data_IF_423981631403
#
_entry.id   IF_423981631403
#
_cell.length_a   1.000
_cell.length_b   1.000
_cell.length_c   1.000
_cell.angle_alpha   90.00
_cell.angle_beta   90.00
_cell.angle_gamma   90.00
#
_symmetry.space_group_name_H-M   'P 1'
#
loop_
_entity.id
_entity.type
_entity.pdbx_description
1 polymer ?
#
# COMPACT_ATOMS: atom_id res chain seq x y z
N UNK A 1 14.29 14.09 -15.42
CA UNK A 1 15.33 13.83 -15.93
C UNK A 1 15.86 12.54 -15.66
N UNK A 2 16.87 12.73 -15.16
CA UNK A 2 17.38 11.38 -13.96
C UNK A 2 16.44 10.08 -13.83
N UNK A 3 15.39 10.44 -13.26
CA UNK A 3 14.18 8.98 -12.83
C UNK A 3 13.69 8.57 -14.34
N UNK A 4 13.67 9.00 -14.97
CA UNK A 4 13.33 8.81 -16.56
C UNK A 4 14.49 7.97 -17.42
N UNK A 5 15.58 8.49 -17.16
CA UNK A 5 16.52 7.32 -17.44
C UNK A 5 17.09 6.16 -16.69
N UNK A 6 16.78 6.17 -15.94
CA UNK A 6 16.94 5.01 -14.57
C UNK A 6 15.89 4.07 -14.97
N UNK A 7 14.48 4.63 -15.01
CA UNK A 7 13.62 3.47 -15.07
C UNK A 7 13.93 2.46 -16.79
N UNK A 8 14.20 3.66 -18.02
CA UNK A 8 14.39 2.94 -19.08
C UNK A 8 15.64 1.85 -19.03
N UNK A 9 16.51 1.64 -18.21
CA UNK A 9 17.86 0.99 -18.07
C UNK A 9 17.48 -0.26 -17.46
N UNK A 10 16.80 0.13 -16.47
CA UNK A 10 15.69 -1.28 -15.35
C UNK A 10 14.70 -1.56 -16.32
N UNK A 11 14.03 -1.27 -16.93
CA UNK A 11 13.17 -1.81 -18.34
C UNK A 11 14.19 -2.91 -19.64
N UNK A 12 15.03 -2.30 -19.73
CA UNK A 12 15.73 -2.47 -20.85
C UNK A 12 16.51 -3.88 -20.21
N UNK A 13 16.95 -3.99 -18.69
CA UNK A 13 17.50 -5.15 -18.03
C UNK A 13 16.67 -5.99 -17.79
N UNK A 14 15.25 -6.05 -17.36
CA UNK A 14 14.12 -6.45 -17.20
C UNK A 14 14.08 -7.27 -18.64
N UNK A 15 13.53 -6.71 -20.12
CA UNK A 15 13.58 -7.73 -20.85
C UNK A 15 15.06 -8.42 -21.45
N UNK A 16 16.09 -7.97 -21.14
CA UNK A 16 17.13 -8.58 -21.45
C UNK A 16 17.06 -10.24 -20.59
N UNK A 17 16.72 -10.05 -19.21
CA UNK A 17 16.97 -10.88 -18.19
C UNK A 17 16.26 -11.87 -18.65
N UNK A 18 14.80 -11.67 -19.06
CA UNK A 18 13.44 -12.05 -19.11
C UNK A 18 13.79 -13.21 -20.23
N UNK A 19 14.67 -12.62 -21.67
CA UNK A 19 14.95 -13.05 -22.73
C UNK A 19 16.08 -14.41 -22.65
N UNK A 20 16.95 -14.16 -21.28
CA UNK A 20 17.57 -15.15 -20.68
C UNK A 20 17.26 -16.17 -20.22
N UNK A 21 16.71 -15.87 -19.29
CA UNK A 21 16.53 -17.04 -18.03
C UNK A 21 14.85 -16.59 -17.72
N UNK A 22 13.96 -16.28 -18.42
CA UNK A 22 12.66 -16.64 -18.54
C UNK A 22 11.87 -15.67 -18.01
N UNK A 23 10.50 -15.21 -18.10
CA UNK A 23 9.49 -14.43 -17.15
C UNK A 23 9.16 -14.22 -15.74
N UNK A 24 9.73 -15.92 -15.50
CA UNK A 24 9.45 -16.24 -13.66
C UNK A 24 10.61 -15.86 -13.22
N UNK A 25 12.08 -16.16 -13.55
CA UNK A 25 12.82 -15.55 -13.26
C UNK A 25 13.36 -14.07 -12.93
N UNK A 26 12.93 -13.19 -14.06
CA UNK A 26 12.61 -12.23 -13.87
C UNK A 26 12.17 -11.31 -13.09
N UNK A 27 10.45 -11.55 -12.90
CA UNK A 27 9.79 -11.44 -11.93
C UNK A 27 10.12 -11.44 -10.08
N UNK A 28 11.78 -12.40 -10.00
CA UNK A 28 11.66 -13.32 -8.57
C UNK A 28 12.90 -11.97 -7.89
N UNK A 29 13.13 -11.61 -9.35
CA UNK A 29 14.24 -10.16 -9.08
C UNK A 29 13.11 -8.86 -8.89
N UNK A 30 11.96 -8.70 -9.06
CA UNK A 30 10.89 -7.33 -8.86
C UNK A 30 11.44 -7.42 -7.42
N UNK A 31 11.39 -5.64 -6.88
CA UNK A 31 11.37 -5.43 -5.78
C UNK A 31 9.27 -5.63 -5.68
N UNK A 32 8.64 -6.62 -5.16
CA UNK A 32 7.43 -6.12 -4.78
C UNK A 32 6.74 -5.41 -4.06
N UNK A 33 7.53 -5.33 -2.91
CA UNK A 33 7.01 -4.35 -1.78
C UNK A 33 7.03 -2.73 -2.22
N UNK A 34 8.17 -2.48 -2.57
CA UNK A 34 8.06 -1.18 -3.35
C UNK A 34 7.00 -1.47 -4.52
N UNK A 35 7.03 -2.13 -5.76
CA UNK A 35 6.09 -2.31 -6.69
C UNK A 35 4.37 -1.95 -5.98
N UNK A 36 4.17 -2.99 -5.06
CA UNK A 36 2.75 -2.53 -4.35
C UNK A 36 2.65 -1.26 -3.81
N UNK A 37 3.84 -0.95 -3.09
CA UNK A 37 3.36 0.39 -2.86
C UNK A 37 3.10 1.77 -3.18
N UNK A 38 3.93 1.62 -4.68
CA UNK A 38 4.35 2.75 -5.45
C UNK A 38 2.44 2.24 -6.30
N UNK A 39 1.99 1.39 -6.42
CA UNK A 39 1.09 1.23 -7.02
C UNK A 39 -0.08 1.75 -5.94
N UNK A 40 -0.32 1.62 -4.84
CA UNK A 40 -1.49 1.37 -3.57
C UNK A 40 -1.41 3.32 -3.26
N UNK A 41 -0.17 3.52 -3.84
CA UNK A 41 0.35 5.26 -3.65
C UNK A 41 -0.50 6.13 -4.62
N UNK A 42 -0.26 5.94 -6.01
CA UNK A 42 -1.52 5.85 -7.31
C UNK A 42 -2.68 5.94 -7.38
N UNK A 43 -2.96 4.84 -7.14
CA UNK A 43 -4.30 4.22 -7.01
C UNK A 43 -4.66 5.03 -6.00
N UNK A 44 -4.52 5.23 -4.85
CA UNK A 44 -4.91 6.83 -3.78
C UNK A 44 -4.68 7.90 -4.70
N UNK A 45 -4.13 8.56 -5.36
CA UNK A 45 -3.97 9.57 -5.80
C UNK A 45 -5.30 9.45 -6.95
N UNK A 46 -5.62 8.54 -7.46
CA UNK A 46 -6.38 8.40 -8.70
C UNK A 46 -8.01 8.71 -8.47
N UNK A 47 -8.18 7.88 -7.01
CA UNK A 47 -9.13 7.49 -5.90
C UNK A 47 -9.15 8.83 -5.59
N UNK A 48 -8.59 9.55 -4.81
CA UNK A 48 -8.88 11.01 -4.70
C UNK A 48 -9.40 12.19 -5.53
N UNK A 49 -8.25 11.61 -6.87
CA UNK A 49 -9.18 12.78 -8.07
C UNK A 49 -10.42 12.57 -8.29
N UNK A 50 -10.70 11.14 -8.45
CA UNK A 50 -12.37 10.77 -8.99
C UNK A 50 -13.69 11.39 -8.02
N UNK A 51 -12.86 11.15 -6.71
CA UNK A 51 -14.16 11.92 -5.40
C UNK A 51 -13.84 13.19 -5.44
N UNK A 52 -13.03 13.96 -5.61
CA UNK A 52 -12.90 15.48 -6.17
C UNK A 52 -13.81 15.53 -7.30
N UNK A 53 -13.85 15.05 -8.29
CA UNK A 53 -14.27 14.85 -9.36
C UNK A 53 -16.34 14.74 -9.24
N UNK A 54 -16.39 13.77 -8.73
CA UNK A 54 -17.77 13.36 -7.93
C UNK A 54 -18.07 14.16 -7.07
N UNK A 55 -17.23 14.67 -6.20
CA UNK A 55 -18.03 15.80 -5.20
C UNK A 55 -18.12 17.15 -5.74
N UNK A 56 -17.53 17.59 -7.06
CA UNK A 56 -17.89 18.89 -7.51
C UNK A 56 -18.98 18.85 -8.09
N UNK A 57 -19.14 17.79 -9.04
CA UNK A 57 -20.16 17.17 -10.38
C UNK A 57 -21.42 17.59 -9.07
N UNK A 58 -21.32 17.07 -8.06
CA UNK A 58 -22.67 16.70 -7.08
C UNK A 58 -22.84 18.42 -6.47
N UNK A 59 -21.81 19.06 -5.89
CA UNK A 59 -21.78 20.68 -5.56
C UNK A 59 -22.42 21.27 -6.25
N UNK A 60 -21.49 21.56 -7.77
CA UNK A 60 -22.40 22.63 -8.66
C UNK A 60 -24.11 21.67 -8.94
N UNK A 61 -24.29 20.73 -9.35
CA UNK A 61 -25.90 20.43 -8.97
C UNK A 61 -26.72 20.50 -8.02
N UNK A 62 -25.94 20.82 -6.86
CA UNK A 62 -26.96 20.98 -5.95
C UNK A 62 -27.43 22.56 -5.66
N UNK A 63 -26.44 23.25 -5.76
CA UNK A 63 -26.05 24.74 -5.80
C UNK A 63 -27.30 25.24 -6.87
N UNK A 64 -26.84 24.73 -7.90
CA UNK A 64 -28.27 25.01 -9.18
C UNK A 64 -29.13 24.71 -8.88
N UNK A 65 -29.45 24.38 -8.61
CA UNK A 65 -31.06 23.99 -7.47
C UNK A 65 -31.83 24.58 -6.47
N UNK A 66 -30.46 24.53 -5.91
CA UNK A 66 -30.94 25.45 -4.87
C UNK A 66 -31.31 26.92 -5.48
N UNK A 67 -30.33 27.61 -6.24
CA UNK A 67 -30.59 28.81 -6.85
C UNK A 67 -32.13 28.49 -7.89
N UNK A 68 -32.14 27.67 -8.34
CA UNK A 68 -33.64 27.41 -8.71
C UNK A 68 -34.56 27.43 -8.22
N UNK A 69 -34.86 26.81 -6.87
CA UNK A 69 -35.67 27.04 -5.87
C UNK A 69 -36.14 27.91 -5.04
N UNK A 70 -34.79 28.59 -5.29
CA UNK A 70 -34.78 29.96 -3.83
C UNK A 70 -34.60 31.44 -4.65
N UNK A 71 -34.92 31.11 -5.81
CA UNK A 71 -34.69 32.51 -6.34
C UNK A 71 -34.97 32.30 -8.09
N UNK A 72 -36.19 31.83 -7.93
CA UNK A 72 -37.06 31.44 -9.50
C UNK A 72 -36.55 32.65 -10.51
N UNK A 73 -37.46 34.17 -10.24
CA UNK A 73 -36.87 35.43 -10.52
C UNK A 73 -35.55 35.67 -11.02
N UNK A 74 -34.63 34.93 -10.61
CA UNK A 74 -32.78 35.47 -11.05
C UNK A 74 -33.41 34.36 -12.18
N UNK A 75 -33.50 33.00 -12.64
CA UNK A 75 -33.43 31.99 -13.50
C UNK A 75 -34.76 32.93 -14.33
N UNK A 76 -35.37 33.13 -14.45
CA UNK A 76 -36.41 33.72 -15.53
C UNK A 76 -36.05 34.85 -16.26
N UNK A 77 -35.01 35.82 -15.50
CA UNK A 77 -34.16 36.90 -16.29
C UNK A 77 -33.12 36.16 -17.19
N UNK A 78 -32.55 35.65 -16.70
CA UNK A 78 -31.66 34.80 -17.67
C UNK A 78 -32.39 34.31 -18.84
N UNK A 79 -32.17 34.62 -20.35
CA UNK A 79 -32.45 34.41 -21.84
C UNK A 79 -32.66 32.70 -21.98
N UNK A 80 -33.57 32.42 -22.37
CA UNK A 80 -34.19 30.70 -22.62
C UNK A 80 -32.88 29.86 -23.47
N UNK A 81 -32.49 30.36 -24.19
CA UNK A 81 -31.29 29.69 -24.50
C UNK A 81 -29.94 29.23 -23.76
N UNK A 82 -29.87 30.13 -22.78
CA UNK A 82 -28.70 30.10 -21.47
C UNK A 82 -29.24 29.28 -20.66
N UNK A 83 -30.30 29.67 -20.45
CA UNK A 83 -31.16 28.64 -19.36
C UNK A 83 -31.07 27.17 -19.45
N UNK A 84 -31.30 26.80 -21.10
CA UNK A 84 -31.09 25.12 -21.45
C UNK A 84 -30.10 24.83 -21.47
N UNK A 85 -28.93 25.72 -21.43
CA UNK A 85 -27.55 25.38 -21.71
C UNK A 85 -27.19 25.15 -20.24
N UNK A 86 -27.93 25.48 -19.08
CA UNK A 86 -27.66 25.51 -17.34
C UNK A 86 -28.31 24.44 -17.25
N UNK A 87 -29.15 24.15 -17.70
CA UNK A 87 -30.28 23.26 -17.20
C UNK A 87 -29.75 21.55 -17.45
N UNK A 88 -28.86 21.88 -18.81
CA UNK A 88 -28.25 20.32 -19.56
C UNK A 88 -26.91 20.35 -18.96
N UNK A 89 -26.61 21.57 -18.39
CA UNK A 89 -24.95 21.34 -17.77
C UNK A 89 -25.11 20.47 -16.49
N UNK A 90 -26.49 20.97 -16.21
CA UNK A 90 -26.36 20.81 -14.19
C UNK A 90 -26.75 18.83 -14.54
N UNK A 91 -27.85 18.46 -15.38
CA UNK A 91 -28.10 17.60 -15.21
C UNK A 91 -26.71 16.53 -15.93
N UNK A 92 -26.13 17.01 -16.57
CA UNK A 92 -25.37 16.17 -17.22
C UNK A 92 -24.23 16.15 -16.46
N UNK A 93 -23.85 16.98 -15.35
CA UNK A 93 -22.75 16.65 -14.38
C UNK A 93 -23.12 15.87 -12.76
N UNK A 94 -25.07 15.71 -12.74
CA UNK A 94 -25.38 14.71 -12.04
C UNK A 94 -25.02 13.26 -12.75
N UNK A 95 -25.17 13.05 -14.19
CA UNK A 95 -25.13 11.97 -14.96
C UNK A 95 -23.62 11.34 -14.50
N UNK A 96 -22.56 12.47 -14.80
CA UNK A 96 -21.41 12.15 -15.55
C UNK A 96 -20.81 11.59 -13.63
N UNK A 97 -20.92 12.64 -12.70
CA UNK A 97 -20.77 12.20 -11.31
C UNK A 97 -21.24 10.69 -11.14
N UNK A 98 -22.38 10.55 -11.34
CA UNK A 98 -22.84 8.90 -10.83
C UNK A 98 -21.95 7.94 -11.68
N UNK A 99 -22.20 8.48 -12.91
CA UNK A 99 -21.37 7.37 -13.42
C UNK A 99 -19.96 7.46 -13.30
N UNK A 100 -19.49 8.54 -13.03
CA UNK A 100 -17.80 8.05 -12.67
C UNK A 100 -18.06 7.38 -11.01
N UNK A 101 -18.68 7.51 -10.12
CA UNK A 101 -18.43 6.28 -9.16
C UNK A 101 -19.01 5.05 -9.40
N UNK A 102 -19.80 4.70 -10.30
CA UNK A 102 -20.21 3.94 -10.59
C UNK A 102 -19.26 2.82 -11.65
N UNK A 103 -18.39 3.43 -12.10
CA UNK A 103 -17.71 3.09 -13.34
C UNK A 103 -15.82 2.52 -12.41
N UNK A 104 -15.90 3.62 -11.24
CA UNK A 104 -14.63 3.74 -10.82
C UNK A 104 -14.62 2.23 -10.10
N UNK A 105 -14.02 1.48 -10.59
CA UNK A 105 -13.46 0.05 -9.55
C UNK A 105 -11.91 0.26 -9.38
N UNK A 106 -12.00 -0.33 -8.17
CA UNK A 106 -9.87 -0.41 -7.23
C UNK A 106 -9.70 -0.84 -8.05
N UNK A 107 -8.74 -1.01 -8.95
CA UNK A 107 -7.52 -2.19 -9.55
C UNK A 107 -6.66 -2.37 -8.37
N UNK A 108 -6.71 -4.00 -8.60
CA UNK A 108 -5.60 -4.74 -7.28
C UNK A 108 -4.86 -4.67 -8.55
N UNK A 109 -3.22 -4.95 -7.67
CA UNK A 109 -2.24 -5.32 -8.60
C UNK A 109 -2.42 -6.55 -9.31
N UNK A 110 -3.05 -7.31 -8.48
CA UNK A 110 -3.02 -8.98 -8.75
C UNK A 110 -4.00 -8.87 -9.86
N UNK A 111 -4.54 -8.04 -10.60
CA UNK A 111 -6.25 -8.12 -11.25
C UNK A 111 -5.90 -7.32 -12.28
N UNK A 112 -4.32 -6.52 -12.65
CA UNK A 112 -3.81 -5.90 -13.76
C UNK A 112 -3.73 -6.68 -14.90
N UNK A 113 -4.15 -6.22 -15.93
CA UNK A 113 -3.88 -6.86 -16.98
C UNK A 113 -1.82 -7.25 -17.61
N UNK A 114 -1.53 -8.26 -17.91
CA UNK A 114 -0.03 -8.55 -17.84
C UNK A 114 0.97 -7.42 -18.58
N UNK A 115 0.76 -6.51 -19.66
CA UNK A 115 1.55 -5.72 -20.04
C UNK A 115 1.70 -4.49 -19.05
N UNK A 116 0.76 -4.18 -18.02
CA UNK A 116 0.56 -3.07 -17.84
C UNK A 116 1.67 -3.63 -16.15
N UNK A 117 1.40 -4.59 -15.94
CA UNK A 117 2.00 -5.48 -14.69
C UNK A 117 3.70 -5.83 -14.98
N UNK A 118 3.95 -5.82 -16.41
CA UNK A 118 5.18 -5.55 -16.89
C UNK A 118 5.91 -4.43 -17.09
N UNK A 119 5.52 -3.72 -17.22
CA UNK A 119 6.05 -2.28 -17.29
C UNK A 119 6.13 -1.77 -15.49
N UNK A 120 4.95 -2.12 -14.75
CA UNK A 120 5.64 -1.54 -13.44
C UNK A 120 6.05 -2.43 -12.74
N UNK A 121 6.68 -3.73 -12.95
CA UNK A 121 7.77 -4.79 -12.88
C UNK A 121 8.93 -4.24 -13.40
N UNK A 122 9.26 -3.87 -14.33
CA UNK A 122 10.30 -3.18 -15.08
C UNK A 122 10.83 -2.26 -14.39
N UNK A 123 10.05 -1.17 -13.93
CA UNK A 123 10.38 0.20 -12.99
C UNK A 123 11.22 -0.71 -11.91
N UNK A 124 10.58 -1.67 -10.96
CA UNK A 124 11.41 -1.93 -10.23
C UNK A 124 11.97 -3.50 -10.26
N UNK A 125 12.60 -3.59 -11.41
CA UNK A 125 13.81 -4.58 -11.37
C UNK A 125 14.48 -4.42 -10.92
N UNK A 126 15.43 -5.42 -9.66
CA UNK A 126 16.80 -5.08 -9.05
C UNK A 126 17.81 -5.87 -10.10
N UNK A 127 18.89 -4.86 -9.72
CA UNK A 127 20.56 -5.42 -10.42
C UNK A 127 21.30 -5.71 -9.42
N UNK A 128 22.03 -7.02 -10.21
CA UNK A 128 22.65 -8.15 -9.09
C UNK A 128 23.48 -6.94 -7.78
N UNK A 129 23.54 -5.61 -7.97
CA UNK A 129 24.37 -5.41 -6.91
C UNK A 129 23.19 -5.06 -6.29
N UNK A 130 21.61 -4.43 -6.54
CA UNK A 130 21.06 -3.98 -5.51
C UNK A 130 20.64 -5.73 -4.88
N UNK A 131 20.70 -6.72 -5.46
CA UNK A 131 20.05 -8.08 -4.77
C UNK A 131 21.23 -8.19 -3.64
N UNK A 132 22.75 -7.74 -3.93
CA UNK A 132 23.55 -8.33 -3.26
C UNK A 132 23.77 -7.39 -1.79
N UNK A 133 23.18 -6.32 -2.11
CA UNK A 133 22.74 -5.41 -0.85
C UNK A 133 22.14 -5.93 -0.01
N UNK A 134 20.89 -6.20 -0.54
CA UNK A 134 19.59 -6.78 0.12
C UNK A 134 20.46 -7.78 0.77
N UNK A 135 21.17 -8.99 0.37
CA UNK A 135 21.42 -10.36 0.67
C UNK A 135 22.65 -9.93 1.93
N UNK A 136 23.29 -9.11 1.90
CA UNK A 136 24.28 -8.45 2.51
C UNK A 136 23.20 -8.23 4.16
N UNK A 137 22.38 -7.49 3.51
CA UNK A 137 21.83 -6.34 4.90
C UNK A 137 21.12 -7.43 5.61
N UNK A 138 20.66 -8.64 4.91
CA UNK A 138 19.97 -9.62 5.65
C UNK A 138 20.60 -10.43 6.60
N UNK A 139 21.47 -11.00 6.07
CA UNK A 139 22.90 -11.57 6.69
C UNK A 139 23.22 -11.02 8.44
N UNK A 140 23.49 -9.87 7.65
CA UNK A 140 23.59 -8.86 9.05
C UNK A 140 22.62 -8.51 9.89
N UNK A 141 21.27 -8.66 9.86
CA UNK A 141 20.18 -8.26 10.65
C UNK A 141 20.21 -10.03 10.98
N UNK A 142 20.00 -10.97 10.52
CA UNK A 142 19.84 -12.36 11.24
C UNK A 142 21.23 -12.28 12.25
N UNK A 143 21.93 -12.06 11.80
CA UNK A 143 23.66 -12.10 12.91
C UNK A 143 23.31 -11.60 13.87
N UNK A 144 22.33 -10.24 14.39
CA UNK A 144 22.40 -9.60 14.99
C UNK A 144 21.18 -9.88 16.00
N UNK A 145 20.09 -10.77 14.97
CA UNK A 145 19.32 -11.20 15.74
C UNK A 145 19.39 -12.44 16.48
N UNK A 146 20.27 -13.61 15.91
CA UNK A 146 21.19 -14.35 16.86
C UNK A 146 21.68 -13.67 17.66
N UNK A 147 22.70 -12.95 18.06
CA UNK A 147 23.45 -12.59 19.11
C UNK A 147 22.33 -11.89 20.09
N UNK A 148 20.87 -10.97 19.66
CA UNK A 148 20.38 -10.61 20.49
C UNK A 148 19.54 -11.51 21.66
N UNK A 149 19.32 -13.09 20.62
CA UNK A 149 18.79 -13.96 21.41
C UNK A 149 19.64 -14.72 22.27
N UNK A 150 20.87 -14.76 22.11
CA UNK A 150 21.82 -15.36 22.68
C UNK A 150 21.87 -14.79 24.51
N UNK A 151 22.41 -13.17 24.24
CA UNK A 151 22.04 -12.55 25.11
C UNK A 151 20.88 -12.72 26.47
N UNK A 152 19.84 -12.39 25.43
CA UNK A 152 18.43 -12.86 26.33
C UNK A 152 18.12 -14.08 26.74
N UNK A 153 19.14 -15.28 26.19
CA UNK A 153 19.34 -16.31 26.49
C UNK A 153 20.08 -16.57 28.40
N UNK A 154 21.79 -16.29 28.43
CA UNK A 154 21.80 -15.90 29.39
C UNK A 154 21.39 -15.47 30.11
N UNK A 155 21.20 -13.95 29.97
CA UNK A 155 20.38 -13.65 31.06
C UNK A 155 18.94 -13.92 31.97
N UNK A 156 18.28 -14.95 30.52
CA UNK A 156 17.09 -15.28 31.54
C UNK A 156 18.17 -16.78 32.56
N UNK A 157 18.77 -17.56 31.87
CA UNK A 157 19.64 -18.42 33.02
C UNK A 157 20.58 -17.95 34.08
N UNK A 158 20.94 -16.72 34.16
CA UNK A 158 21.65 -15.93 35.23
C UNK A 158 20.14 -15.56 36.26
N UNK A 159 19.40 -15.25 35.88
CA UNK A 159 17.89 -15.11 36.44
C UNK A 159 17.75 -15.89 37.57
N UNK A 160 17.43 -17.26 36.55
CA UNK A 160 16.97 -18.78 37.23
C UNK A 160 18.25 -19.24 38.22
N UNK A 161 19.52 -18.82 38.11
CA UNK A 161 20.56 -19.13 38.59
C UNK A 161 20.18 -18.46 40.16
N UNK A 162 20.23 -16.84 39.82
CA UNK A 162 19.59 -16.34 41.38
C UNK A 162 18.30 -16.58 42.36
N UNK A 163 17.22 -16.69 41.23
CA UNK A 163 16.49 -17.43 42.00
C UNK A 163 16.60 -18.39 42.98
N UNK A 164 16.73 -19.91 42.04
CA UNK A 164 17.72 -21.24 42.50
C UNK A 164 18.22 -21.04 44.05
N UNK A 165 19.46 -19.84 43.56
CA UNK A 165 20.07 -19.96 44.86
C UNK A 165 19.47 -19.09 46.71
N UNK A 166 18.53 -18.03 45.77
CA UNK A 166 17.39 -17.96 46.97
C UNK A 166 16.30 -18.73 47.58
N UNK A 167 16.01 -19.89 47.16
CA UNK A 167 14.49 -20.39 47.39
C UNK A 167 15.09 -21.31 48.51
N UNK A 168 14.97 -21.05 49.94
CA UNK A 168 15.15 -22.02 50.90
C UNK A 168 15.52 -23.55 50.85
N UNK A 169 16.07 -24.01 51.36
CA UNK A 169 16.13 -25.86 51.66
C UNK A 169 14.87 -26.15 52.25
N UNK A 170 13.96 -26.00 51.90
CA UNK A 170 12.63 -27.19 52.60
C UNK A 170 13.17 -28.00 53.12
N UNK A 171 13.94 -28.40 53.92
CA UNK A 171 14.21 -29.17 54.70
C UNK A 171 12.87 -29.98 55.73
N UNK A 172 12.05 -30.96 54.50
CA UNK A 172 11.05 -31.94 54.78
C UNK A 172 11.71 -32.51 55.90
N UNK A 173 11.15 -32.46 57.28
CA UNK A 173 11.64 -33.01 58.33
C UNK A 173 10.10 -34.27 58.51
N UNK A 174 11.08 -35.30 58.21
CA UNK A 174 10.29 -36.91 58.76
C UNK A 174 9.80 -36.40 59.96
N UNK A 175 8.68 -35.66 60.38
CA UNK A 175 8.33 -36.66 61.77
C UNK A 175 7.46 -38.12 61.69
N UNK A 176 8.74 -38.70 62.28
CA UNK A 176 8.37 -40.33 63.19
C UNK A 176 7.08 -39.93 63.44
N UNK A 177 6.07 -40.28 63.09
CA UNK A 177 4.96 -40.69 64.48
C UNK A 177 5.36 -42.17 65.13
N UNK A 178 5.86 -41.52 66.29
CA UNK A 178 5.78 -43.00 67.09
C UNK A 178 4.84 -42.76 67.78
N UNK A 179 3.75 -43.91 67.28
CA UNK A 179 2.49 -44.67 68.28
C UNK A 179 2.77 -45.83 68.96
N UNK A 180 3.29 -45.40 70.90
CA UNK A 180 3.10 -46.72 71.24
C UNK A 180 1.68 -46.77 71.67
#
# INVERSE_FOLDING_TARGET
MVELAYSDERAEAFRAYMCLYGYKAAIDRCDWVAARRWFSEKEGERSRAVARWALFCVAFATAYMVLHISMPQLVEEVPRPLRNVMDAVALTSVFAGALTLVRFKEETFDDMPPSIRDDILSHFFMSDVEIAEIEAEKEQNETSIERSREELEMEAKATLAKFNNRAPKRTFGTEKTNRG
#
